data_IF_237941664172
#
_entry.id   IF_237941664172
#
_cell.length_a   1.000
_cell.length_b   1.000
_cell.length_c   1.000
_cell.angle_alpha   90.00
_cell.angle_beta   90.00
_cell.angle_gamma   90.00
#
_symmetry.space_group_name_H-M   'P 1'
#
loop_
_entity.id
_entity.type
_entity.pdbx_description
1 polymer ?
#
# COMPACT_ATOMS: atom_id res chain seq x y z
N UNK A 1 12.27 34.72 22.31
CA UNK A 1 11.45 33.56 22.45
C UNK A 1 12.22 32.30 22.13
N UNK A 2 12.57 31.60 23.25
CA UNK A 2 12.86 30.08 23.09
C UNK A 2 12.48 29.11 22.04
N UNK A 3 13.13 28.56 21.06
CA UNK A 3 12.64 27.50 20.29
C UNK A 3 11.86 26.40 21.00
N UNK A 4 10.68 26.02 20.96
CA UNK A 4 9.86 24.42 21.81
C UNK A 4 10.86 23.69 20.69
N UNK A 5 11.38 22.84 21.31
CA UNK A 5 11.98 21.58 20.50
C UNK A 5 10.84 20.27 21.10
N UNK A 6 10.27 19.83 20.05
CA UNK A 6 9.40 18.64 19.89
C UNK A 6 10.82 17.29 20.06
N UNK A 7 10.62 16.41 21.05
CA UNK A 7 11.11 15.05 20.86
C UNK A 7 10.01 14.02 20.77
N UNK A 8 10.51 13.60 19.33
CA UNK A 8 9.48 12.23 19.07
C UNK A 8 10.17 10.93 19.47
N UNK A 9 8.51 10.17 19.55
CA UNK A 9 8.57 9.15 20.21
C UNK A 9 8.61 8.02 19.31
N UNK A 10 9.66 7.58 18.74
CA UNK A 10 10.15 7.11 17.29
C UNK A 10 9.66 5.44 17.47
N UNK A 11 10.00 5.00 18.90
CA UNK A 11 9.69 3.69 18.59
C UNK A 11 7.96 3.64 18.79
N UNK A 12 7.44 4.43 19.69
CA UNK A 12 5.79 3.82 19.59
C UNK A 12 5.20 4.56 17.77
N UNK A 13 5.53 5.43 17.48
CA UNK A 13 5.41 5.41 15.84
C UNK A 13 6.12 4.22 14.94
N UNK A 14 6.53 3.43 15.60
CA UNK A 14 7.03 2.32 14.69
C UNK A 14 6.08 1.42 15.09
N UNK A 15 5.42 1.11 16.26
CA UNK A 15 4.86 0.07 16.95
C UNK A 15 3.59 0.91 15.81
N UNK A 16 2.56 1.89 15.77
CA UNK A 16 1.70 1.67 15.26
C UNK A 16 1.41 2.04 14.18
N UNK A 17 2.76 1.92 13.09
CA UNK A 17 2.66 1.34 11.72
C UNK A 17 3.00 0.21 11.66
N UNK A 18 2.34 -1.06 12.57
CA UNK A 18 2.73 -2.10 12.70
C UNK A 18 1.39 -2.70 13.22
N UNK A 19 0.68 -1.96 13.78
CA UNK A 19 -0.51 -2.36 14.56
C UNK A 19 -1.53 -3.26 13.47
N UNK A 20 -2.06 -4.42 13.90
CA UNK A 20 -2.72 -4.69 13.12
C UNK A 20 -3.69 -4.62 12.11
N UNK A 21 -4.74 -3.31 12.90
CA UNK A 21 -5.60 -2.93 11.91
C UNK A 21 -5.23 -2.07 10.83
N UNK A 22 -3.94 -1.33 11.07
CA UNK A 22 -3.09 -0.41 9.57
C UNK A 22 -2.82 -1.63 8.77
N UNK A 23 -2.09 -2.64 9.20
CA UNK A 23 -1.86 -3.87 8.19
C UNK A 23 -3.54 -4.39 7.35
N UNK A 24 -4.24 -4.58 7.82
CA UNK A 24 -5.80 -4.72 7.30
C UNK A 24 -6.46 -3.83 6.47
N UNK A 25 -6.08 -2.55 7.17
CA UNK A 25 -6.71 -1.32 5.99
C UNK A 25 -5.67 -1.35 4.95
N UNK A 26 -4.84 -1.44 5.20
CA UNK A 26 -3.38 -1.53 3.86
C UNK A 26 -4.26 -2.39 2.72
N UNK A 27 -4.40 -3.64 3.22
CA UNK A 27 -5.15 -4.84 2.63
C UNK A 27 -6.27 -4.49 2.15
N UNK A 28 -7.21 -4.26 2.59
CA UNK A 28 -8.43 -3.70 2.07
C UNK A 28 -8.42 -2.88 1.02
N UNK A 29 -7.07 -1.67 1.50
CA UNK A 29 -7.15 -1.08 -0.62
C UNK A 29 -6.70 -1.43 -1.39
N UNK A 30 -5.38 -2.11 -1.04
CA UNK A 30 -4.61 -2.58 -2.21
C UNK A 30 -5.63 -3.96 -2.82
N UNK A 31 -6.58 -4.81 -1.80
CA UNK A 31 -7.01 -5.71 -2.51
C UNK A 31 -8.65 -4.92 -3.62
N UNK A 32 -8.85 -3.36 -3.03
CA UNK A 32 -10.04 -2.47 -4.11
C UNK A 32 -8.94 -2.09 -4.99
N UNK A 33 -7.16 -2.28 -5.37
CA UNK A 33 -7.09 -1.35 -6.27
C UNK A 33 -6.79 -2.65 -7.03
N UNK A 34 -6.40 -3.86 -7.14
CA UNK A 34 -6.21 -5.08 -7.71
C UNK A 34 -7.42 -5.04 -8.42
N UNK A 35 -8.72 -5.50 -7.69
CA UNK A 35 -10.27 -5.27 -8.33
C UNK A 35 -10.60 -4.55 -9.16
N UNK A 36 -10.49 -3.29 -9.13
CA UNK A 36 -10.54 -2.11 -9.82
C UNK A 36 -9.26 -2.59 -11.15
N UNK A 37 -7.97 -2.62 -11.33
CA UNK A 37 -7.37 -3.50 -12.22
C UNK A 37 -7.88 -4.37 -13.10
N UNK A 38 -8.61 -5.51 -12.46
CA UNK A 38 -9.31 -7.02 -12.66
C UNK A 38 -7.86 -7.83 -13.39
N UNK A 39 -8.72 -8.91 -13.56
CA UNK A 39 -7.71 -10.02 -13.89
C UNK A 39 -5.82 -10.14 -14.38
N UNK A 40 -5.27 -10.48 -13.18
CA UNK A 40 -4.34 -10.77 -13.50
C UNK A 40 -3.10 -9.71 -12.47
N UNK A 41 -4.40 -9.00 -11.80
CA UNK A 41 -3.85 -8.26 -10.88
C UNK A 41 -4.04 -8.67 -9.40
N UNK A 42 -2.46 -8.79 -8.39
CA UNK A 42 -2.77 -9.24 -7.20
C UNK A 42 -2.31 -8.26 -6.36
N UNK A 43 -2.64 -8.40 -5.19
CA UNK A 43 -2.62 -7.48 -4.02
C UNK A 43 -1.96 -8.57 -2.72
N UNK A 44 -1.22 -7.80 -2.45
CA UNK A 44 -0.52 -8.53 -1.07
C UNK A 44 0.38 -7.85 -0.06
N UNK A 45 0.40 -7.84 1.51
CA UNK A 45 0.71 -7.60 2.60
C UNK A 45 1.97 -7.75 3.05
N UNK A 46 2.73 -7.00 3.64
CA UNK A 46 4.09 -7.23 3.95
C UNK A 46 4.54 -6.52 5.37
N UNK A 47 4.78 -6.75 6.63
CA UNK A 47 5.22 -6.48 7.84
C UNK A 47 6.78 -6.34 7.25
N UNK A 48 7.20 -4.97 7.09
CA UNK A 48 8.84 -4.56 7.12
C UNK A 48 9.32 -4.26 8.62
N UNK A 49 10.48 -3.96 8.36
CA UNK A 49 10.88 -3.75 9.89
C UNK A 49 10.49 -2.16 10.71
N UNK A 50 10.12 -1.59 9.89
CA UNK A 50 9.71 -0.43 10.60
C UNK A 50 7.95 -0.36 10.39
N UNK A 51 7.27 -0.90 9.51
CA UNK A 51 6.45 -0.30 9.18
C UNK A 51 5.49 -1.77 8.15
N UNK A 52 4.07 -1.33 8.49
CA UNK A 52 3.30 -2.25 7.13
C UNK A 52 3.23 -1.62 5.95
N UNK A 53 3.40 -2.49 4.70
CA UNK A 53 3.35 -1.87 2.99
C UNK A 53 1.98 -3.13 2.67
N UNK A 54 1.36 -2.94 1.74
CA UNK A 54 0.71 -3.56 0.47
C UNK A 54 1.56 -3.25 -0.60
N UNK A 55 1.15 -4.03 -1.50
CA UNK A 55 1.97 -3.57 -2.94
C UNK A 55 0.49 -4.51 -3.54
N UNK A 56 0.24 -3.68 -5.02
CA UNK A 56 -0.66 -4.54 -5.94
C UNK A 56 0.73 -5.09 -7.32
N UNK A 57 0.71 -5.91 -7.74
CA UNK A 57 1.57 -6.30 -8.74
C UNK A 57 1.04 -6.78 -9.54
N UNK A 58 1.62 -6.77 -11.33
CA UNK A 58 0.90 -7.87 -12.49
C UNK A 58 1.22 -9.37 -12.17
N UNK A 59 0.31 -10.48 -11.94
CA UNK A 59 0.47 -11.39 -11.73
C UNK A 59 1.25 -12.46 -13.19
N UNK A 60 0.52 -11.95 -14.09
CA UNK A 60 1.00 -12.90 -15.68
C UNK A 60 1.63 -11.52 -16.66
N UNK A 61 2.13 -11.99 -17.63
CA UNK A 61 2.73 -11.60 -19.12
C UNK A 61 0.79 -10.70 -19.69
N UNK A 62 -0.05 -11.19 -19.19
CA UNK A 62 -0.87 -9.74 -20.41
C UNK A 62 -1.36 -9.30 -19.27
N UNK A 63 -1.16 -8.95 -18.22
CA UNK A 63 -1.53 -8.20 -17.26
C UNK A 63 -0.18 -7.69 -17.79
N UNK A 64 1.09 -7.54 -16.88
CA UNK A 64 2.39 -6.71 -17.86
C UNK A 64 2.22 -5.56 -18.82
N UNK A 65 1.64 -6.76 -20.42
CA UNK A 65 1.35 -5.53 -21.37
C UNK A 65 0.25 -4.77 -21.52
N UNK A 66 -1.05 -4.95 -20.36
CA UNK A 66 -1.66 -4.22 -20.14
C UNK A 66 -1.46 -3.05 -19.33
N UNK A 67 -0.53 -3.25 -18.09
CA UNK A 67 -0.35 -1.96 -17.82
C UNK A 67 0.56 -1.40 -18.39
N UNK A 68 1.16 -1.71 -19.10
CA UNK A 68 2.25 -1.05 -19.77
C UNK A 68 1.58 -0.25 -20.63
N UNK A 69 0.47 -0.97 -21.74
CA UNK A 69 -0.38 0.52 -22.77
C UNK A 69 -1.34 1.03 -22.03
N UNK A 70 -1.55 0.74 -20.95
CA UNK A 70 -3.08 1.81 -20.27
C UNK A 70 -2.72 2.04 -19.23
N UNK A 71 -1.63 2.00 -18.26
CA UNK A 71 -1.21 2.72 -17.06
C UNK A 71 -2.64 2.65 -15.80
N UNK A 72 -2.65 1.11 -16.08
CA UNK A 72 -4.01 0.36 -15.17
C UNK A 72 -3.99 0.30 -13.78
N UNK A 73 -2.22 -0.28 -13.56
CA UNK A 73 -2.74 0.51 -11.96
C UNK A 73 -2.68 2.10 -11.77
N UNK A 74 -1.96 2.65 -12.24
CA UNK A 74 -2.02 4.12 -11.95
C UNK A 74 -3.84 5.02 -11.92
N UNK A 75 -4.24 3.97 -12.89
CA UNK A 75 -5.92 4.70 -12.82
C UNK A 75 -6.47 3.52 -12.07
N UNK A 76 -6.00 2.69 -11.02
CA UNK A 76 -6.80 2.10 -10.06
C UNK A 76 -6.56 2.98 -9.06
N UNK A 77 -5.61 3.25 -8.67
CA UNK A 77 -5.26 4.15 -7.46
C UNK A 77 -6.36 4.43 -6.55
N UNK A 78 -7.28 5.20 -7.01
CA UNK A 78 -8.29 5.80 -6.54
C UNK A 78 -9.15 5.18 -6.26
N UNK A 79 -9.50 3.53 -6.24
CA UNK A 79 -9.79 2.95 -5.65
C UNK A 79 -9.69 2.48 -4.13
N UNK A 80 -8.56 2.52 -4.04
CA UNK A 80 -7.66 2.52 -2.76
C UNK A 80 -7.86 3.88 -1.61
N UNK A 81 -8.95 5.03 -1.91
CA UNK A 81 -9.09 5.95 -1.32
C UNK A 81 -9.95 5.61 0.03
#
# INVERSE_FOLDING_TARGET
>A
MAKSQIKWNLRAFRELRLEPGVIDDLGERADAIADAAGPGYEASTFEGKNRGRASVITANANARRDNARNQTLIRSLDAGR
#
